data_IF_541349027280
#
_entry.id   IF_541349027280
#
_cell.length_a   1.000
_cell.length_b   1.000
_cell.length_c   1.000
_cell.angle_alpha   90.00
_cell.angle_beta   90.00
_cell.angle_gamma   90.00
#
_symmetry.space_group_name_H-M   'P 1'
#
loop_
_entity.id
_entity.type
_entity.pdbx_description
1 polymer ?
#
# COMPACT_ATOMS: atom_id res chain seq x y z
N UNK A 1 18.35 -16.07 13.75
CA UNK A 1 16.73 -15.90 13.86
C UNK A 1 16.51 -14.50 14.39
N UNK A 2 16.38 -13.31 13.31
CA UNK A 2 15.90 -11.92 13.94
C UNK A 2 14.63 -11.90 14.58
N UNK A 3 14.68 -11.54 16.15
CA UNK A 3 13.42 -11.12 16.85
C UNK A 3 12.74 -10.27 16.36
N UNK A 4 11.83 -10.79 16.44
CA UNK A 4 10.20 -9.60 15.63
C UNK A 4 10.03 -8.46 16.58
N UNK A 5 11.01 -8.31 17.30
CA UNK A 5 10.86 -7.03 18.32
C UNK A 5 10.09 -5.84 17.23
N UNK A 6 8.46 -6.25 17.84
CA UNK A 6 7.45 -5.12 17.94
C UNK A 6 7.56 -3.72 16.87
N UNK A 7 8.11 -4.13 15.49
CA UNK A 7 8.26 -2.91 14.93
C UNK A 7 6.86 -1.70 14.86
N UNK A 8 6.39 -0.93 15.65
CA UNK A 8 5.18 -0.75 15.07
C UNK A 8 5.69 0.66 14.16
N UNK A 9 5.11 -0.34 12.62
CA UNK A 9 5.29 0.03 10.87
C UNK A 9 4.59 1.76 11.02
N UNK A 10 3.78 1.88 12.46
CA UNK A 10 3.28 3.17 12.12
C UNK A 10 3.11 3.37 13.86
N UNK A 11 3.22 5.07 13.86
CA UNK A 11 2.92 5.79 15.54
C UNK A 11 1.46 5.95 15.35
N UNK A 12 0.40 4.60 14.51
CA UNK A 12 -0.54 4.59 14.73
C UNK A 12 -0.85 2.98 14.56
N UNK A 13 -2.03 2.22 15.72
CA UNK A 13 -2.22 1.02 15.03
C UNK A 13 -2.42 0.54 13.69
N UNK A 14 -1.69 -0.32 13.22
CA UNK A 14 -2.32 -1.24 12.10
C UNK A 14 -2.24 -2.00 12.06
N UNK A 15 -3.66 -2.64 11.47
CA UNK A 15 -4.23 -3.90 11.39
C UNK A 15 -2.91 -4.63 11.47
N UNK A 16 -3.20 -6.19 11.87
CA UNK A 16 -2.54 -7.45 11.04
C UNK A 16 -2.90 -7.43 9.59
N UNK A 17 -1.92 -8.64 9.00
CA UNK A 17 -2.31 -8.92 7.84
C UNK A 17 -4.08 -9.99 7.46
N UNK A 18 -3.64 -10.25 8.87
CA UNK A 18 -5.01 -11.40 8.76
C UNK A 18 -6.25 -10.78 9.78
N UNK A 19 -5.99 -9.73 10.10
CA UNK A 19 -7.26 -9.01 10.73
C UNK A 19 -7.92 -8.41 9.62
N UNK A 20 -6.76 -7.74 8.68
CA UNK A 20 -7.51 -6.59 7.76
C UNK A 20 -8.17 -7.75 6.59
N UNK A 21 -7.34 -9.15 6.08
CA UNK A 21 -7.93 -10.00 5.34
C UNK A 21 -9.00 -10.51 6.17
N UNK A 22 -9.81 -10.72 6.89
CA UNK A 22 -11.20 -11.08 7.55
C UNK A 22 -12.04 -10.17 7.26
N UNK A 23 -11.46 -8.80 6.90
CA UNK A 23 -12.35 -7.67 6.67
C UNK A 23 -12.57 -7.57 5.39
N UNK A 24 -12.13 -8.29 4.67
CA UNK A 24 -12.38 -8.13 3.45
C UNK A 24 -13.25 -9.13 2.56
N UNK A 25 -14.03 -8.77 1.71
CA UNK A 25 -14.70 -9.76 0.97
C UNK A 25 -13.89 -10.94 0.32
N UNK A 26 -13.87 -12.14 0.29
CA UNK A 26 -13.57 -13.68 0.25
C UNK A 26 -12.97 -13.62 -1.52
N UNK A 27 -11.81 -13.66 -1.74
CA UNK A 27 -10.94 -13.44 -2.91
C UNK A 27 -10.46 -12.14 -3.22
N UNK A 28 -10.58 -11.53 -2.18
CA UNK A 28 -9.82 -9.89 -2.12
C UNK A 28 -8.75 -9.63 -2.83
N UNK A 29 -7.99 -9.27 -4.04
CA UNK A 29 -6.61 -8.98 -4.05
C UNK A 29 -6.47 -7.67 -3.66
N UNK A 30 -4.51 -7.47 -3.30
CA UNK A 30 -4.39 -6.36 -3.29
C UNK A 30 -3.99 -5.29 -4.38
N UNK A 31 -4.92 -5.06 -4.72
CA UNK A 31 -5.18 -4.03 -5.93
C UNK A 31 -5.22 -4.37 -7.41
N UNK A 32 -3.91 -3.95 -7.88
CA UNK A 32 -3.60 -4.66 -9.37
C UNK A 32 -1.94 -5.39 -9.58
N UNK A 33 -1.72 -5.44 -7.98
CA UNK A 33 -0.56 -6.37 -7.67
C UNK A 33 -0.74 -7.85 -7.40
N UNK A 34 -0.15 -8.96 -7.98
CA UNK A 34 0.27 -10.14 -6.84
C UNK A 34 1.66 -10.50 -6.35
N UNK A 35 1.47 -9.87 -5.24
CA UNK A 35 2.22 -9.80 -4.20
C UNK A 35 2.27 -11.39 -3.51
N UNK A 36 0.88 -12.22 -3.31
CA UNK A 36 0.76 -13.10 -2.46
C UNK A 36 0.56 -12.96 -0.79
N UNK A 37 0.60 -11.63 -0.69
CA UNK A 37 0.25 -11.03 0.94
C UNK A 37 -0.67 -9.73 0.50
N UNK A 38 -1.25 -8.96 1.42
CA UNK A 38 -2.27 -8.08 1.50
C UNK A 38 -0.53 -6.53 2.29
N UNK A 39 -0.60 -5.44 1.54
CA UNK A 39 0.58 -4.90 1.81
C UNK A 39 0.67 -3.88 2.76
N UNK A 40 1.28 -3.40 3.77
CA UNK A 40 1.07 -2.75 4.89
C UNK A 40 0.45 -1.48 4.41
N UNK A 41 0.75 -1.41 3.42
CA UNK A 41 -0.20 0.69 3.01
C UNK A 41 -1.34 0.47 2.97
N UNK A 42 -2.29 -0.40 2.38
CA UNK A 42 -3.56 -1.25 2.41
C UNK A 42 -4.10 -0.86 3.86
N UNK A 43 -3.47 -1.59 4.57
CA UNK A 43 -3.40 -1.80 6.02
C UNK A 43 -3.33 -0.24 6.58
N UNK A 44 -2.76 0.44 6.57
CA UNK A 44 -2.33 1.45 7.12
C UNK A 44 -4.10 2.83 6.60
N UNK A 45 -4.06 2.17 5.11
CA UNK A 45 -5.06 3.15 4.44
C UNK A 45 -6.49 3.03 5.16
N UNK A 46 -6.70 1.76 5.62
CA UNK A 46 -8.05 1.30 6.48
C UNK A 46 -8.18 2.23 7.51
N UNK A 47 -7.23 2.47 8.44
CA UNK A 47 -6.91 3.29 9.57
C UNK A 47 -7.11 4.79 9.21
N UNK A 48 -7.28 5.10 8.06
CA UNK A 48 -7.79 6.71 7.91
C UNK A 48 -9.09 6.68 7.38
N UNK A 49 -10.52 6.48 7.70
CA UNK A 49 -11.86 6.45 7.33
C UNK A 49 -11.90 7.78 6.28
N UNK A 50 -11.49 9.20 5.99
CA UNK A 50 -11.71 9.73 5.32
C UNK A 50 -10.48 9.95 4.62
N UNK A 51 -9.26 9.70 4.28
CA UNK A 51 -7.80 10.07 3.46
C UNK A 51 -7.68 8.37 2.91
N UNK A 52 -8.01 7.31 3.48
CA UNK A 52 -7.53 6.42 3.39
C UNK A 52 -8.58 6.14 1.57
N UNK A 53 -9.97 6.41 0.98
CA UNK A 53 -10.16 6.05 -0.31
C UNK A 53 -9.70 7.44 -0.92
N UNK A 54 -9.56 7.89 -0.84
CA UNK A 54 -9.21 9.57 -1.72
C UNK A 54 -7.72 8.85 -2.00
N UNK A 55 -6.86 8.83 -1.29
CA UNK A 55 -5.73 8.36 -1.41
C UNK A 55 -5.32 6.84 -2.17
N UNK A 56 -6.41 5.77 -2.14
CA UNK A 56 -5.73 4.97 -3.06
C UNK A 56 -7.36 5.16 -4.14
N UNK A 57 -7.72 6.20 -4.49
CA UNK A 57 -8.61 6.54 -5.70
C UNK A 57 -7.09 7.17 -6.76
N UNK A 58 -6.53 8.02 -6.03
CA UNK A 58 -5.83 9.17 -6.54
C UNK A 58 -3.91 7.89 -7.11
N UNK A 59 -3.74 7.06 -6.23
CA UNK A 59 -2.84 5.61 -6.01
C UNK A 59 -3.46 5.48 -7.60
N UNK A 60 -4.30 4.97 -7.95
CA UNK A 60 -5.08 4.00 -8.70
C UNK A 60 -4.90 4.91 -9.85
N UNK A 61 -5.45 6.08 -10.44
CA UNK A 61 -5.49 7.08 -11.16
C UNK A 61 -3.90 7.08 -12.02
N UNK A 62 -2.95 7.34 -10.60
CA UNK A 62 -1.41 7.79 -11.12
C UNK A 62 -0.91 6.54 -11.92
N UNK A 63 -0.85 5.49 -11.31
CA UNK A 63 -0.55 3.74 -11.05
C UNK A 63 -0.90 3.02 -12.64
N UNK A 64 -2.33 3.62 -12.92
CA UNK A 64 -3.16 2.58 -13.84
C UNK A 64 -3.92 3.09 -14.76
N UNK A 65 -4.42 4.26 -14.38
CA UNK A 65 -5.08 5.64 -15.17
C UNK A 65 -4.47 5.52 -16.85
N UNK A 66 -5.22 6.19 -17.69
CA UNK A 66 -4.77 6.28 -19.21
C UNK A 66 -3.77 7.61 -18.81
N UNK A 67 -2.36 7.70 -19.52
CA UNK A 67 -1.54 8.66 -19.42
C UNK A 67 -0.50 8.61 -20.45
N UNK A 68 0.90 9.74 -20.49
CA UNK A 68 1.74 9.84 -21.00
C UNK A 68 2.64 8.70 -21.27
N UNK A 69 2.98 8.45 -19.29
CA UNK A 69 3.57 7.49 -19.24
C UNK A 69 2.95 5.46 -19.63
N UNK A 70 4.11 5.04 -19.33
CA UNK A 70 3.88 3.66 -19.47
C UNK A 70 3.84 3.55 -18.20
N UNK A 71 3.40 1.70 -17.83
CA UNK A 71 3.90 0.93 -16.82
C UNK A 71 4.84 1.56 -16.11
N UNK A 72 6.04 1.00 -16.57
CA UNK A 72 7.53 0.81 -16.21
C UNK A 72 7.72 2.11 -15.62
N UNK A 73 7.78 3.43 -16.63
CA UNK A 73 7.61 4.94 -16.13
C UNK A 73 6.68 5.33 -15.38
N UNK A 74 5.90 4.91 -14.90
CA UNK A 74 5.31 5.60 -13.52
C UNK A 74 5.94 4.58 -12.05
N UNK A 75 6.85 3.20 -12.38
CA UNK A 75 7.17 2.82 -11.46
C UNK A 75 8.70 3.36 -11.04
N UNK A 76 9.18 3.62 -11.89
CA UNK A 76 10.42 4.32 -12.26
C UNK A 76 10.29 5.90 -11.14
N UNK A 77 9.22 6.29 -11.28
CA UNK A 77 9.10 7.57 -10.86
C UNK A 77 8.62 7.58 -9.61
N UNK A 78 7.54 6.42 -9.18
CA UNK A 78 7.15 5.95 -7.98
C UNK A 78 8.73 5.53 -7.01
N UNK A 79 9.46 5.00 -7.41
CA UNK A 79 10.62 4.67 -6.70
C UNK A 79 11.99 5.30 -6.94
N UNK A 80 11.93 6.53 -7.53
CA UNK A 80 12.68 7.49 -7.43
C UNK A 80 12.01 8.68 -5.91
N UNK A 81 10.80 8.63 -6.12
CA UNK A 81 10.45 10.02 -5.20
C UNK A 81 10.28 8.65 -3.60
N UNK A 82 9.95 7.46 -3.81
CA UNK A 82 10.18 7.04 -2.58
C UNK A 82 11.83 7.23 -1.76
N UNK A 83 12.73 6.81 -2.79
CA UNK A 83 14.32 6.77 -2.37
C UNK A 83 14.45 8.57 -2.18
N UNK A 84 13.41 9.29 -2.73
CA UNK A 84 14.16 10.42 -2.60
C UNK A 84 13.81 11.39 -0.61
N UNK A 85 12.52 10.41 -0.54
CA UNK A 85 11.23 10.66 0.75
C UNK A 85 11.95 9.64 1.83
N UNK A 86 13.43 8.71 1.56
CA UNK A 86 13.86 7.64 2.46
C UNK A 86 12.41 7.39 2.92
N UNK A 87 11.92 6.80 2.20
CA UNK A 87 10.60 6.38 2.48
C UNK A 87 10.77 4.35 2.37
N UNK A 88 10.91 3.60 3.35
CA UNK A 88 11.30 2.62 3.26
C UNK A 88 10.15 1.43 3.53
N UNK A 89 8.99 1.87 3.39
CA UNK A 89 7.46 1.63 3.99
C UNK A 89 7.27 0.51 2.33
#
# INVERSE_FOLDING_TARGET
MSSQENIREAWVSIPTEEEHRASLPPGARAGNYDFGYLPAMGRLQARHKEIGPLFGALYRQVMFGPGELDRQEREMVAAVAAAAQDCRY
#
